data_IF_673977889168
#
_entry.id   IF_673977889168
#
_cell.length_a   1.000
_cell.length_b   1.000
_cell.length_c   1.000
_cell.angle_alpha   90.00
_cell.angle_beta   90.00
_cell.angle_gamma   90.00
#
_symmetry.space_group_name_H-M   'P 1'
#
loop_
_entity.id
_entity.type
_entity.pdbx_description
1 polymer ?
#
# COMPACT_ATOMS: atom_id res chain seq x y z
N UNK A 1 -1.97 8.91 -6.29
CA UNK A 1 -0.84 7.37 -6.24
C UNK A 1 0.71 8.10 -6.54
N UNK A 2 1.23 7.52 -6.11
CA UNK A 2 2.92 7.73 -6.15
C UNK A 2 3.20 6.93 -7.18
N UNK A 3 3.01 7.25 -8.44
CA UNK A 3 3.42 6.44 -9.80
C UNK A 3 4.97 5.46 -9.79
N UNK A 4 5.83 5.96 -8.48
CA UNK A 4 6.70 5.55 -8.84
C UNK A 4 7.27 4.90 -7.02
N UNK A 5 7.97 3.98 -7.12
CA UNK A 5 8.62 3.65 -5.81
C UNK A 5 10.10 4.26 -6.04
N UNK A 6 10.57 4.72 -5.27
CA UNK A 6 12.44 5.00 -5.53
C UNK A 6 12.87 4.71 -4.52
N UNK A 7 14.08 3.43 -5.41
CA UNK A 7 15.29 3.00 -4.42
C UNK A 7 15.74 3.63 -3.39
N UNK A 8 15.90 3.06 -1.92
CA UNK A 8 17.05 3.55 -0.85
C UNK A 8 17.81 4.40 -1.58
N UNK A 9 18.62 3.42 -2.48
CA UNK A 9 20.04 4.60 -3.30
C UNK A 9 19.36 5.98 -3.73
N UNK A 10 18.76 5.94 -4.77
CA UNK A 10 18.24 7.36 -4.92
C UNK A 10 17.48 8.31 -3.72
N UNK A 11 16.71 7.68 -2.68
CA UNK A 11 16.51 8.01 -1.35
C UNK A 11 17.48 8.68 -0.82
N UNK A 12 18.58 7.87 -0.49
CA UNK A 12 19.83 8.31 0.03
C UNK A 12 20.44 9.56 -0.54
N UNK A 13 20.17 9.73 -1.93
CA UNK A 13 21.61 10.36 -2.78
C UNK A 13 20.97 12.25 -2.90
N UNK A 14 19.49 12.15 -2.34
CA UNK A 14 18.69 12.94 -2.04
C UNK A 14 18.96 13.59 -0.43
N UNK A 15 18.37 12.81 0.21
CA UNK A 15 19.09 12.99 1.99
C UNK A 15 20.10 13.62 1.94
N UNK A 16 21.09 13.33 1.83
CA UNK A 16 22.63 13.41 1.85
C UNK A 16 22.71 14.84 1.29
N UNK A 17 22.22 15.53 0.08
CA UNK A 17 22.09 16.89 -0.61
C UNK A 17 21.43 17.59 0.65
N UNK A 18 20.33 17.31 1.68
CA UNK A 18 19.15 17.87 1.92
C UNK A 18 19.55 18.20 3.51
N UNK A 19 20.07 17.18 3.96
CA UNK A 19 20.61 16.80 5.30
C UNK A 19 22.05 16.33 5.64
N UNK A 20 22.72 16.99 5.12
CA UNK A 20 24.60 16.98 5.32
C UNK A 20 24.96 16.88 6.18
N UNK A 21 24.00 16.63 7.33
CA UNK A 21 24.50 16.76 8.63
C UNK A 21 24.27 15.45 9.14
N UNK A 22 23.50 15.16 8.99
CA UNK A 22 23.11 13.67 9.09
C UNK A 22 24.37 12.40 8.72
N UNK A 23 24.70 11.51 10.12
CA UNK A 23 25.82 10.43 9.29
C UNK A 23 24.68 9.11 8.33
N UNK A 24 25.95 8.31 7.78
CA UNK A 24 25.80 7.80 6.79
C UNK A 24 24.66 6.65 7.12
N UNK A 25 24.48 6.13 8.89
CA UNK A 25 24.26 5.49 8.87
C UNK A 25 22.57 5.83 9.60
N UNK A 26 22.74 7.29 9.74
CA UNK A 26 20.83 7.81 10.21
C UNK A 26 20.85 7.84 8.14
N UNK A 27 20.79 8.50 7.29
CA UNK A 27 20.99 8.56 6.21
C UNK A 27 20.06 7.26 5.40
N UNK A 28 20.42 6.26 5.42
CA UNK A 28 20.39 5.20 4.99
C UNK A 28 18.93 4.28 6.13
N UNK A 29 19.06 4.42 7.32
CA UNK A 29 17.74 4.52 8.07
C UNK A 29 16.64 5.18 7.54
N UNK A 30 16.46 5.94 7.17
CA UNK A 30 15.43 7.34 6.73
C UNK A 30 14.92 6.58 5.50
N UNK A 31 16.54 6.55 4.30
CA UNK A 31 16.03 6.33 3.07
C UNK A 31 15.09 4.99 2.91
N UNK A 32 15.67 3.39 3.47
CA UNK A 32 14.86 2.15 3.58
C UNK A 32 13.73 2.25 4.56
N UNK A 33 13.53 3.12 5.40
CA UNK A 33 12.05 3.42 6.23
C UNK A 33 11.05 4.31 4.97
N UNK A 34 11.37 5.40 4.22
CA UNK A 34 10.90 5.86 3.04
C UNK A 34 10.46 4.81 2.06
N UNK A 35 11.21 4.22 1.62
CA UNK A 35 11.04 3.14 0.32
C UNK A 35 10.21 2.02 0.92
N UNK A 36 10.12 1.53 2.09
CA UNK A 36 9.53 0.86 2.73
C UNK A 36 7.85 1.24 2.65
N UNK A 37 8.05 2.64 3.01
CA UNK A 37 6.36 3.15 3.01
C UNK A 37 6.21 3.24 1.83
N UNK A 38 6.74 3.89 0.95
CA UNK A 38 6.43 3.98 -0.50
C UNK A 38 5.62 2.77 -0.95
N UNK A 39 6.73 1.51 -0.49
CA UNK A 39 5.96 0.06 -0.99
C UNK A 39 4.44 -0.05 -0.80
N UNK A 40 4.64 0.38 0.87
CA UNK A 40 3.22 -0.23 1.83
C UNK A 40 2.29 0.75 1.11
N UNK A 41 2.28 2.25 0.87
CA UNK A 41 1.55 3.18 0.61
C UNK A 41 1.04 2.84 -1.28
N UNK A 42 1.95 1.97 -1.86
CA UNK A 42 1.62 1.38 -3.26
C UNK A 42 0.40 0.06 -2.83
N UNK A 43 1.08 -0.96 -2.56
CA UNK A 43 0.64 -2.24 -2.37
C UNK A 43 -0.76 -1.70 -1.62
N UNK A 44 -1.20 -1.02 -0.52
CA UNK A 44 -1.91 -0.90 0.17
C UNK A 44 -2.72 0.04 0.12
N UNK A 45 -2.58 1.08 -1.22
CA UNK A 45 -3.61 2.14 -1.58
C UNK A 45 -4.74 1.56 -2.54
N UNK A 46 -5.73 1.93 -2.16
CA UNK A 46 -7.20 1.39 -2.76
C UNK A 46 -6.87 1.90 -3.66
N UNK A 47 -7.68 1.65 -5.06
CA UNK A 47 -7.42 2.19 -6.59
C UNK A 47 -8.56 2.47 -6.91
N UNK A 48 -8.77 3.49 -6.59
CA UNK A 48 -10.27 4.19 -7.06
C UNK A 48 -10.11 4.52 -8.90
N UNK A 49 -9.45 3.70 -9.93
CA UNK A 49 -9.81 3.15 -10.52
C UNK A 49 -10.06 1.75 -10.98
N UNK A 50 -11.77 1.83 -11.51
CA UNK A 50 -11.46 -0.04 -11.85
C UNK A 50 -10.98 -0.52 -11.94
N UNK A 51 -10.07 -0.38 -13.41
CA UNK A 51 -8.75 -1.00 -13.98
C UNK A 51 -7.81 -1.56 -13.99
N UNK A 52 -7.43 -0.77 -12.32
CA UNK A 52 -6.40 -1.84 -11.46
C UNK A 52 -6.21 -1.77 -10.25
N UNK A 53 -7.54 -3.28 -9.80
CA UNK A 53 -7.69 -3.33 -8.29
C UNK A 53 -6.75 -3.15 -7.15
N UNK A 54 -6.38 -2.21 -6.44
CA UNK A 54 -5.61 -2.35 -5.22
C UNK A 54 -5.74 -3.64 -4.90
N UNK A 55 -4.43 -4.30 -3.82
CA UNK A 55 -4.47 -5.39 -2.98
C UNK A 55 -5.57 -5.48 -2.37
N UNK A 56 -6.58 -4.51 -1.67
CA UNK A 56 -7.34 -4.71 -0.91
C UNK A 56 -8.52 -5.17 -1.59
N UNK A 57 -8.41 -4.53 -2.69
CA UNK A 57 -9.41 -4.80 -4.02
C UNK A 57 -10.03 -5.91 -4.35
N UNK A 58 -8.86 -6.10 -4.73
CA UNK A 58 -7.79 -7.86 -5.14
C UNK A 58 -8.48 -8.73 -4.64
N UNK A 59 -8.19 -8.53 -3.00
CA UNK A 59 -8.97 -9.32 -2.47
C UNK A 59 -10.12 -9.35 -1.92
N UNK A 60 -10.59 -8.31 -2.01
CA UNK A 60 -12.98 -8.06 -1.95
C UNK A 60 -13.09 -8.94 -2.92
N UNK A 61 -12.46 -8.69 -4.05
CA UNK A 61 -13.19 -9.44 -5.47
C UNK A 61 -12.96 -10.76 -5.25
N UNK A 62 -11.37 -11.57 -4.67
CA UNK A 62 -10.95 -13.06 -4.99
C UNK A 62 -11.82 -13.34 -4.05
N UNK A 63 -12.82 -12.73 -3.08
CA UNK A 63 -13.90 -12.77 -1.53
C UNK A 63 -15.28 -13.04 -2.52
N UNK A 64 -15.40 -12.55 -3.45
CA UNK A 64 -16.78 -12.18 -4.01
C UNK A 64 -17.56 -11.07 -4.25
N UNK A 65 -17.16 -9.96 -3.60
CA UNK A 65 -17.56 -8.74 -3.77
C UNK A 65 -17.68 -7.99 -5.33
N UNK A 66 -18.91 -7.68 -5.66
CA UNK A 66 -19.13 -7.04 -6.92
C UNK A 66 -19.26 -5.85 -6.61
N UNK A 67 -19.29 -4.95 -7.50
CA UNK A 67 -19.05 -3.39 -7.49
C UNK A 67 -20.10 -2.51 -7.07
N UNK A 68 -21.60 -3.74 -7.29
CA UNK A 68 -22.94 -3.08 -6.59
C UNK A 68 -23.47 -3.05 -5.70
N UNK A 69 -22.44 -3.18 -4.66
CA UNK A 69 -22.76 -3.84 -3.19
C UNK A 69 -21.83 -2.26 -2.43
N UNK A 70 -22.41 -1.34 -2.73
CA UNK A 70 -21.69 -0.02 -1.67
C UNK A 70 -21.75 0.09 -0.42
N UNK A 71 -22.35 -0.36 0.35
CA UNK A 71 -22.19 -0.81 1.51
C UNK A 71 -22.05 -1.52 2.42
N UNK A 72 -21.60 -2.77 1.73
CA UNK A 72 -20.61 -4.03 2.11
C UNK A 72 -19.16 -3.34 2.71
N UNK A 73 -19.17 -3.80 4.17
CA UNK A 73 -17.75 -3.37 4.15
C UNK A 73 -17.01 -5.21 4.56
N UNK A 74 -16.16 -4.63 5.29
CA UNK A 74 -14.95 -6.29 5.03
C UNK A 74 -15.68 -7.29 6.03
N UNK A 75 -16.34 -6.40 6.78
CA UNK A 75 -16.72 -7.17 8.36
C UNK A 75 -18.51 -7.98 7.78
N UNK A 76 -18.97 -7.53 6.97
CA UNK A 76 -20.44 -8.23 6.49
C UNK A 76 -19.75 -9.28 5.87
N UNK A 77 -18.49 -9.06 4.80
CA UNK A 77 -18.41 -10.45 3.60
C UNK A 77 -17.98 -11.80 4.57
N UNK A 78 -17.04 -11.34 5.87
CA UNK A 78 -16.53 -12.22 6.65
C UNK A 78 -17.76 -12.88 7.67
N UNK A 79 -18.69 -12.20 7.90
CA UNK A 79 -19.38 -12.63 8.23
C UNK A 79 -20.68 -13.78 7.44
N UNK A 80 -21.06 -13.21 6.26
CA UNK A 80 -21.67 -14.08 5.17
C UNK A 80 -20.98 -15.26 5.26
N UNK A 81 -19.24 -15.50 5.07
CA UNK A 81 -18.57 -16.56 4.85
C UNK A 81 -19.04 -17.53 6.02
N UNK A 82 -18.65 -16.96 7.11
CA UNK A 82 -19.32 -17.09 8.27
C UNK A 82 -20.41 -18.02 8.49
N UNK A 83 -21.54 -17.88 7.84
CA UNK A 83 -22.70 -17.83 8.05
C UNK A 83 -23.45 -18.89 6.93
N UNK A 84 -22.15 -19.13 5.43
CA UNK A 84 -22.48 -19.78 4.40
C UNK A 84 -21.82 -21.69 5.23
N UNK A 85 -20.80 -21.59 6.11
CA UNK A 85 -20.65 -22.63 6.60
C UNK A 85 -20.88 -23.36 7.91
N UNK A 86 -21.55 -23.00 8.03
CA UNK A 86 -22.96 -24.01 9.31
C UNK A 86 -23.92 -24.72 8.55
#
# INVERSE_FOLDING_TARGET
>A
MKNRIESYYEIAKNLKKEYPKLSEFEILSLAVQIERNQILENGLAVSFEDKYPSALEGISIALGFKNNQLDTTITNVLQEIADQHK
#
